data_IF_195596527606
#
_entry.id   IF_195596527606
#
_cell.length_a   1.000
_cell.length_b   1.000
_cell.length_c   1.000
_cell.angle_alpha   90.00
_cell.angle_beta   90.00
_cell.angle_gamma   90.00
#
_symmetry.space_group_name_H-M   'P 1'
#
loop_
_entity.id
_entity.type
_entity.pdbx_description
1 polymer ?
#
# COMPACT_ATOMS: atom_id res chain seq x y z
N UNK A 1 13.37 -6.51 4.75
CA UNK A 1 12.47 -7.16 4.14
C UNK A 1 12.50 -8.84 4.11
N UNK A 2 13.58 -8.95 4.05
CA UNK A 2 14.05 -11.42 4.71
C UNK A 2 13.05 -11.25 5.79
N UNK A 3 13.77 -9.86 7.12
CA UNK A 3 13.24 -10.62 8.27
C UNK A 3 11.70 -10.43 8.24
N UNK A 4 11.15 -9.47 7.57
CA UNK A 4 9.63 -9.29 7.58
C UNK A 4 8.68 -10.73 6.78
N UNK A 5 9.37 -11.51 5.75
CA UNK A 5 9.04 -12.62 4.75
C UNK A 5 8.89 -13.54 6.09
N UNK A 6 9.98 -13.49 7.04
CA UNK A 6 9.80 -14.86 8.01
C UNK A 6 8.41 -14.66 8.93
N UNK A 7 8.03 -13.55 9.38
CA UNK A 7 7.00 -13.60 9.55
C UNK A 7 5.46 -13.73 8.87
N UNK A 8 5.62 -13.00 7.79
CA UNK A 8 4.51 -12.52 7.09
C UNK A 8 4.43 -13.59 5.56
N UNK A 9 3.68 -13.80 4.93
CA UNK A 9 3.20 -14.15 3.36
C UNK A 9 3.42 -13.26 2.83
N UNK A 10 4.22 -12.92 2.03
CA UNK A 10 4.34 -11.41 1.49
C UNK A 10 4.84 -11.70 0.05
N UNK A 11 4.06 -11.28 -0.80
CA UNK A 11 4.75 -11.32 -2.02
C UNK A 11 4.73 -9.61 -2.59
N UNK A 12 6.11 -9.48 -3.13
CA UNK A 12 6.44 -8.04 -3.57
C UNK A 12 6.41 -7.82 -5.08
N UNK A 13 5.84 -7.05 -5.42
CA UNK A 13 6.12 -6.62 -6.89
C UNK A 13 6.23 -4.89 -6.91
N UNK A 14 6.94 -4.75 -8.08
CA UNK A 14 6.80 -3.11 -8.35
C UNK A 14 6.26 -3.07 -9.57
N UNK A 15 5.36 -1.70 -9.15
CA UNK A 15 4.43 -2.07 -10.74
C UNK A 15 4.85 -0.61 -11.38
N UNK A 16 5.52 0.91 -11.02
CA UNK A 16 6.27 1.17 -11.27
C UNK A 16 7.13 1.85 -9.97
N UNK A 17 8.23 3.14 -10.62
CA UNK A 17 8.89 3.72 -9.74
C UNK A 17 9.08 5.18 -10.23
N UNK A 18 8.60 5.91 -9.39
CA UNK A 18 8.35 7.38 -10.14
C UNK A 18 8.72 8.31 -8.87
N UNK A 19 8.49 9.28 -8.71
CA UNK A 19 8.22 10.08 -7.55
C UNK A 19 7.13 10.85 -7.24
N UNK A 20 6.47 10.76 -6.45
CA UNK A 20 5.24 10.74 -6.08
C UNK A 20 4.69 12.54 -6.95
N UNK A 21 5.28 13.30 -6.88
CA UNK A 21 5.17 14.91 -7.69
C UNK A 21 4.57 14.54 -8.88
N UNK A 22 5.39 13.69 -9.80
CA UNK A 22 4.84 12.95 -11.02
C UNK A 22 4.01 12.01 -11.38
N UNK A 23 3.32 11.66 -10.26
CA UNK A 23 2.13 10.54 -10.09
C UNK A 23 1.10 11.26 -11.22
N UNK A 24 0.09 10.41 -12.37
CA UNK A 24 -0.02 11.20 -13.60
C UNK A 24 -1.54 10.03 -13.26
N UNK A 25 -3.08 9.88 -14.06
CA UNK A 25 -3.89 9.03 -14.00
C UNK A 25 -3.58 7.87 -14.64
N UNK A 26 -2.49 8.02 -15.88
CA UNK A 26 -2.24 6.51 -15.95
C UNK A 26 -1.34 5.81 -15.44
N UNK A 27 -1.13 6.08 -14.04
CA UNK A 27 -0.49 5.43 -12.93
C UNK A 27 -1.43 5.01 -11.95
N UNK A 28 -2.21 6.24 -11.70
CA UNK A 28 -3.79 5.54 -11.25
C UNK A 28 -4.58 4.02 -11.59
N UNK A 29 -4.42 4.14 -13.03
CA UNK A 29 -5.34 3.27 -14.10
C UNK A 29 -4.17 2.23 -13.96
N UNK A 30 -2.97 2.28 -14.09
CA UNK A 30 -2.16 1.04 -13.88
C UNK A 30 -1.81 0.37 -12.40
N UNK A 31 -2.11 0.48 -11.23
CA UNK A 31 -2.32 0.41 -10.20
C UNK A 31 -3.67 0.02 -9.99
N UNK A 32 -4.65 0.24 -10.51
CA UNK A 32 -6.22 -0.13 -10.18
C UNK A 32 -6.07 -1.35 -10.76
N UNK A 33 -5.59 -1.60 -12.18
CA UNK A 33 -5.93 -2.38 -12.86
C UNK A 33 -4.56 -4.13 -13.14
N UNK A 34 -3.60 -3.71 -11.79
CA UNK A 34 -2.90 -4.09 -11.07
C UNK A 34 -3.29 -4.95 -9.71
N UNK A 35 -4.31 -4.62 -9.72
CA UNK A 35 -4.85 -5.06 -8.24
C UNK A 35 -6.20 -5.60 -8.51
N UNK A 36 -7.07 -5.27 -9.80
CA UNK A 36 -7.73 -5.90 -10.42
C UNK A 36 -7.12 -7.42 -10.72
N UNK A 37 -6.08 -7.18 -11.85
CA UNK A 37 -5.53 -8.77 -12.72
C UNK A 37 -5.11 -9.85 -11.65
N UNK A 38 -4.60 -9.28 -10.70
CA UNK A 38 -3.85 -10.11 -9.32
C UNK A 38 -5.30 -10.71 -8.73
N UNK A 39 -5.95 -10.05 -8.27
CA UNK A 39 -7.29 -10.86 -7.63
C UNK A 39 -7.95 -11.85 -8.76
N UNK A 40 -7.91 -11.48 -10.07
CA UNK A 40 -8.09 -12.73 -11.20
C UNK A 40 -7.25 -13.86 -11.33
N UNK A 41 -5.98 -13.42 -11.50
CA UNK A 41 -4.87 -14.52 -11.60
C UNK A 41 -4.77 -15.30 -10.09
N UNK A 42 -4.93 -14.82 -9.28
CA UNK A 42 -4.75 -15.55 -7.52
C UNK A 42 -5.99 -16.66 -7.02
N UNK A 43 -6.66 -15.91 -7.75
CA UNK A 43 -7.90 -16.82 -7.93
C UNK A 43 -8.33 -16.31 -6.25
N UNK A 44 -8.18 -15.05 -5.51
CA UNK A 44 -8.55 -14.72 -4.61
C UNK A 44 -7.59 -14.95 -3.14
N UNK A 45 -6.49 -15.41 -3.47
CA UNK A 45 -5.56 -15.92 -2.38
C UNK A 45 -4.81 -14.76 -1.59
N UNK A 46 -4.96 -13.30 -2.47
CA UNK A 46 -3.92 -12.47 -1.99
C UNK A 46 -5.22 -12.11 -1.05
N UNK A 47 -4.68 -11.84 0.40
CA UNK A 47 -5.67 -11.16 1.42
C UNK A 47 -5.91 -9.87 1.50
N UNK A 48 -4.53 -8.93 1.37
CA UNK A 48 -4.89 -7.63 1.15
C UNK A 48 -4.15 -6.89 0.71
N UNK A 49 -4.14 -5.43 0.40
CA UNK A 49 -2.43 -4.71 -0.54
C UNK A 49 -2.32 -3.75 0.36
N UNK A 50 -0.60 -3.78 0.31
CA UNK A 50 -0.05 -2.74 0.93
C UNK A 50 1.05 -2.18 -0.05
N UNK A 51 0.59 -0.87 -0.28
CA UNK A 51 1.16 -0.18 -1.36
C UNK A 51 1.87 1.03 -1.11
N UNK A 52 3.37 0.72 -1.33
CA UNK A 52 4.65 1.70 -0.83
C UNK A 52 3.83 2.99 -1.75
N UNK A 53 4.26 4.60 -1.04
CA UNK A 53 4.40 5.45 -2.10
C UNK A 53 5.09 6.40 -1.76
N UNK A 54 5.18 7.65 -2.36
CA UNK A 54 5.66 8.68 -1.74
C UNK A 54 4.81 9.70 -1.46
N UNK A 55 5.14 10.51 -0.08
CA UNK A 55 3.90 11.33 0.35
C UNK A 55 3.31 11.97 -0.26
N UNK A 56 3.66 13.16 -0.88
CA UNK A 56 3.34 14.21 -1.91
C UNK A 56 1.79 13.83 -2.22
N UNK A 57 1.54 12.69 -2.92
CA UNK A 57 0.37 12.32 -3.61
C UNK A 57 -0.62 11.15 -3.26
N UNK A 58 0.18 10.53 -1.89
CA UNK A 58 -0.66 9.41 -1.24
C UNK A 58 -2.11 9.71 -0.95
N UNK A 59 -2.06 10.53 -0.40
CA UNK A 59 -3.55 10.65 0.10
C UNK A 59 -4.39 11.09 -1.49
N UNK A 60 -4.69 11.58 -2.51
CA UNK A 60 -4.69 11.57 -3.92
C UNK A 60 -5.04 10.22 -4.14
N UNK A 61 -4.00 9.50 -4.49
CA UNK A 61 -3.88 7.99 -4.18
C UNK A 61 -4.86 6.85 -3.81
N UNK A 62 -5.36 7.32 -1.99
CA UNK A 62 -5.93 6.45 -1.30
C UNK A 62 -7.37 7.02 -1.67
N UNK A 63 -7.49 8.34 -1.84
CA UNK A 63 -9.13 8.67 -2.21
C UNK A 63 -9.67 8.01 -3.75
N UNK A 64 -8.58 7.90 -4.49
CA UNK A 64 -8.58 7.45 -6.25
C UNK A 64 -9.49 6.06 -5.72
N UNK A 65 -8.25 4.91 -4.92
CA UNK A 65 -9.04 3.95 -4.91
C UNK A 65 -9.75 3.62 -4.05
N UNK A 66 -10.34 4.19 -2.93
CA UNK A 66 -11.18 4.45 -2.36
C UNK A 66 -12.35 4.43 -2.88
N UNK A 67 -12.73 4.74 -4.10
CA UNK A 67 -14.21 5.34 -5.13
C UNK A 67 -13.51 4.46 -6.37
N UNK A 68 -12.38 3.81 -6.73
CA UNK A 68 -12.41 2.78 -7.50
C UNK A 68 -12.86 1.57 -6.59
N UNK A 69 -12.77 1.43 -5.31
CA UNK A 69 -12.92 -0.08 -4.84
C UNK A 69 -14.07 -0.39 -3.86
N UNK A 70 -15.18 0.70 -4.01
CA UNK A 70 -16.18 0.72 -2.98
C UNK A 70 -16.98 -0.46 -1.70
N UNK A 71 -16.79 -1.57 -2.46
CA UNK A 71 -17.10 -2.77 -1.85
C UNK A 71 -15.85 -4.21 -2.11
N UNK A 72 -14.83 -3.35 -1.80
CA UNK A 72 -13.36 -4.72 -1.97
C UNK A 72 -12.83 -5.24 -0.35
N UNK A 73 -13.47 -5.98 -0.46
CA UNK A 73 -13.58 -6.70 0.68
C UNK A 73 -12.32 -7.09 1.71
N UNK A 74 -11.13 -6.64 0.96
CA UNK A 74 -9.73 -6.84 1.75
C UNK A 74 -9.12 -5.05 2.06
N UNK A 75 -8.22 -5.05 2.45
CA UNK A 75 -7.61 -3.67 2.67
C UNK A 75 -6.54 -3.38 2.02
N UNK A 76 -6.60 -2.12 1.27
CA UNK A 76 -5.38 -1.81 0.56
C UNK A 76 -5.14 -0.52 1.31
N UNK A 77 -4.11 -1.03 1.82
CA UNK A 77 -2.94 0.08 2.98
C UNK A 77 -2.15 1.09 2.06
N UNK A 78 -2.33 2.24 2.01
CA UNK A 78 -0.76 2.97 1.70
C UNK A 78 0.06 2.97 2.82
N UNK A 79 1.23 3.10 2.18
CA UNK A 79 2.02 3.99 3.66
C UNK A 79 3.69 4.48 2.79
N UNK A 80 4.21 5.63 3.36
CA UNK A 80 5.34 5.45 2.82
C UNK A 80 6.46 5.97 4.13
N UNK A 81 7.21 7.06 3.25
CA UNK A 81 8.41 7.45 4.70
C UNK A 81 8.74 9.08 4.23
N UNK A 82 8.71 9.64 5.21
CA UNK A 82 9.81 10.86 5.30
C UNK A 82 10.63 11.38 4.89
N UNK A 83 11.59 9.96 5.54
CA UNK A 83 13.15 10.41 6.20
C UNK A 83 13.22 8.41 5.01
N UNK A 84 14.39 9.14 4.28
CA UNK A 84 15.19 8.01 3.00
C UNK A 84 14.84 6.59 3.62
N UNK A 85 14.75 5.37 3.21
CA UNK A 85 15.19 4.27 3.82
C UNK A 85 16.45 3.76 4.57
N UNK A 86 17.23 3.46 5.75
CA UNK A 86 18.63 3.19 5.51
C UNK A 86 19.30 4.51 6.30
N UNK A 87 18.74 5.62 6.38
CA UNK A 87 19.13 7.41 7.54
C UNK A 87 19.13 6.58 8.78
N UNK A 88 19.53 7.05 9.37
CA UNK A 88 19.47 7.64 10.98
C UNK A 88 17.89 8.08 11.17
N UNK A 89 17.41 7.20 11.85
CA UNK A 89 15.77 7.55 12.61
C UNK A 89 14.55 7.60 11.12
N UNK A 90 14.99 6.51 10.31
CA UNK A 90 14.10 6.22 9.17
C UNK A 90 12.90 5.84 9.62
N UNK A 91 11.41 6.22 9.32
CA UNK A 91 10.17 5.91 9.42
C UNK A 91 9.82 4.35 8.63
N UNK A 92 10.60 4.50 7.62
CA UNK A 92 9.94 3.53 6.64
C UNK A 92 9.73 2.19 7.14
N UNK A 93 10.86 1.40 8.02
CA UNK A 93 10.57 0.28 8.24
C UNK A 93 8.97 0.03 9.52
N UNK A 94 9.59 0.94 10.61
CA UNK A 94 7.82 1.39 11.57
C UNK A 94 6.73 1.45 10.66
N UNK A 95 6.58 2.10 9.78
CA UNK A 95 5.67 2.23 8.76
C UNK A 95 5.05 1.06 8.17
N UNK A 96 5.92 0.53 7.12
CA UNK A 96 5.89 -0.94 6.56
C UNK A 96 5.45 -1.74 7.46
N UNK A 97 6.48 -1.81 9.16
CA UNK A 97 5.80 -3.05 10.30
C UNK A 97 4.34 -2.74 10.48
N UNK A 98 4.02 -1.47 10.82
CA UNK A 98 2.66 -1.19 11.11
C UNK A 98 2.04 -1.72 10.34
N UNK A 99 1.59 -1.37 9.10
CA UNK A 99 0.88 -1.45 7.86
C UNK A 99 0.70 -2.74 7.61
N UNK A 100 1.73 -3.69 8.03
CA UNK A 100 1.53 -5.27 7.54
C UNK A 100 1.23 -5.77 8.97
N UNK A 101 1.25 -5.29 9.97
CA UNK A 101 0.19 -5.85 11.43
C UNK A 101 -1.46 -5.20 11.29
N UNK A 102 -1.69 -4.15 10.44
CA UNK A 102 -2.91 -4.06 10.57
C UNK A 102 -3.44 -4.79 9.49
N UNK A 103 -2.70 -4.94 8.17
CA UNK A 103 -3.36 -6.26 7.08
C UNK A 103 -3.40 -7.67 8.31
N UNK A 104 -4.45 -8.05 7.76
CA UNK A 104 -5.29 -9.01 8.73
C UNK A 104 -6.43 -8.85 9.46
N UNK A 105 -6.43 -7.26 9.63
CA UNK A 105 -7.58 -7.02 10.27
C UNK A 105 -8.95 -6.59 9.58
N UNK A 106 -9.91 -7.25 10.48
CA UNK A 106 -11.49 -7.19 9.62
C UNK A 106 -12.29 -6.25 9.55
N UNK A 107 -11.48 -5.61 8.99
CA UNK A 107 -11.77 -3.52 8.26
C UNK A 107 -11.39 -3.26 6.95
N UNK A 108 -13.03 -4.52 6.01
CA UNK A 108 -11.92 -3.84 4.85
C UNK A 108 -12.13 -2.25 4.37
N UNK A 109 -11.45 -1.64 3.22
CA UNK A 109 -11.38 -0.39 2.64
C UNK A 109 -9.90 -0.18 2.50
N UNK A 110 -9.87 1.30 2.21
CA UNK A 110 -8.82 1.95 2.00
C UNK A 110 -8.17 2.93 3.33
N UNK A 111 -7.02 2.34 3.10
CA UNK A 111 -6.04 3.31 4.65
C UNK A 111 -4.72 3.74 4.20
N UNK A 112 -4.47 4.89 4.76
CA UNK A 112 -2.83 5.47 5.06
C UNK A 112 -2.63 5.28 6.48
N UNK A 113 -1.34 4.51 6.74
CA UNK A 113 -0.81 4.24 7.40
C UNK A 113 0.74 5.02 7.27
N UNK A 114 -0.02 5.98 8.65
CA UNK A 114 1.62 6.85 8.82
C UNK A 114 2.05 7.07 9.25
N UNK A 115 3.71 7.39 10.40
CA UNK A 115 3.83 7.71 11.41
C UNK A 115 3.10 6.76 13.02
N UNK A 116 2.29 7.43 13.95
CA UNK A 116 1.46 6.55 14.62
C UNK A 116 -0.20 7.03 14.28
N UNK A 117 -0.64 7.20 13.25
CA UNK A 117 -1.54 6.85 13.17
C UNK A 117 -2.41 6.46 11.42
N UNK A 118 -3.69 5.42 11.70
CA UNK A 118 -4.00 4.73 10.31
C UNK A 118 -5.27 5.91 10.11
N UNK A 119 -5.71 6.24 9.12
CA UNK A 119 -6.56 7.42 8.64
C UNK A 119 -7.41 6.05 7.38
N UNK A 120 -8.46 6.54 7.28
CA UNK A 120 -9.44 6.45 6.61
C UNK A 120 -10.23 6.86 5.82
#
# INVERSE_FOLDING_TARGET
MDELKKIFNIEETEIYKIDSSDLSLDHLYKLKNFIETSEEKNKNSISDYIIVHGTDTMEYTASYLSLAFPNFEKNIILTGSMIPVGSKNSDAIPNLFKSLVLSGEKKPGVSVVFGDKCIK
#
